data_IF_562981104159
#
_entry.id   IF_562981104159
#
_cell.length_a   1.000
_cell.length_b   1.000
_cell.length_c   1.000
_cell.angle_alpha   90.00
_cell.angle_beta   90.00
_cell.angle_gamma   90.00
#
_symmetry.space_group_name_H-M   'P 1'
#
loop_
_entity.id
_entity.type
_entity.pdbx_description
1 polymer ?
#
# COMPACT_ATOMS: atom_id res chain seq x y z
N UNK A 1 33.86 -0.74 25.70
CA UNK A 1 33.14 -1.89 24.91
C UNK A 1 32.18 -2.12 24.61
N UNK A 2 31.05 -1.23 23.99
CA UNK A 2 29.88 -1.13 23.31
C UNK A 2 29.83 -0.46 22.12
N UNK A 3 30.53 -0.95 20.82
CA UNK A 3 30.40 -0.84 19.42
C UNK A 3 29.90 -1.55 18.49
N UNK A 4 30.07 -2.90 18.89
CA UNK A 4 29.48 -3.94 18.27
C UNK A 4 28.27 -4.28 18.42
N UNK A 5 27.56 -4.18 19.73
CA UNK A 5 26.12 -4.32 20.43
C UNK A 5 25.17 -3.75 18.90
N UNK A 6 25.29 -2.57 18.91
CA UNK A 6 24.79 -0.80 18.06
C UNK A 6 24.07 -1.81 16.81
N UNK A 7 25.57 -2.74 16.16
CA UNK A 7 25.78 -3.20 15.09
C UNK A 7 24.98 -4.06 14.55
N UNK A 8 24.57 -5.10 15.61
CA UNK A 8 23.32 -5.89 15.03
C UNK A 8 21.98 -5.61 15.34
N UNK A 9 22.00 -4.70 16.10
CA UNK A 9 20.81 -4.01 16.30
C UNK A 9 20.08 -3.27 15.16
N UNK A 10 20.99 -2.39 14.57
CA UNK A 10 20.81 -1.50 13.77
C UNK A 10 20.37 -2.57 12.23
N UNK A 11 21.09 -3.70 12.10
CA UNK A 11 20.80 -5.16 10.94
C UNK A 11 19.44 -5.43 11.40
N UNK A 12 19.26 -5.49 12.72
CA UNK A 12 17.71 -6.58 13.17
C UNK A 12 16.63 -4.91 12.41
N UNK A 13 16.87 -3.91 12.73
CA UNK A 13 15.70 -2.80 12.39
C UNK A 13 15.38 -2.76 10.95
N UNK A 14 16.94 -2.93 10.41
CA UNK A 14 16.51 -2.58 8.97
C UNK A 14 15.74 -4.00 8.25
N UNK A 15 16.04 -5.19 8.82
CA UNK A 15 14.94 -6.58 7.88
C UNK A 15 13.47 -5.80 8.30
N UNK A 16 13.66 -5.70 9.22
CA UNK A 16 12.25 -5.40 9.91
C UNK A 16 11.32 -4.41 9.40
N UNK A 17 12.11 -3.28 8.96
CA UNK A 17 11.64 -2.03 8.20
C UNK A 17 11.36 -2.08 6.79
N UNK A 18 12.23 -3.33 6.21
CA UNK A 18 11.71 -3.86 4.75
C UNK A 18 10.36 -4.84 4.96
N UNK A 19 10.17 -5.41 6.11
CA UNK A 19 9.04 -6.19 6.79
C UNK A 19 7.95 -5.01 6.46
N UNK A 20 8.36 -3.65 7.08
CA UNK A 20 6.68 -2.99 6.84
C UNK A 20 6.21 -2.59 5.99
N UNK A 21 6.95 -2.69 4.63
CA UNK A 21 5.91 -2.38 3.45
C UNK A 21 5.35 -3.58 2.92
N UNK A 22 5.97 -5.09 3.66
CA UNK A 22 4.79 -5.91 3.76
C UNK A 22 3.84 -6.20 4.43
N UNK A 23 4.24 -5.52 5.58
CA UNK A 23 2.92 -5.26 6.22
C UNK A 23 2.02 -4.51 6.27
N UNK A 24 2.16 -3.24 5.46
CA UNK A 24 1.54 -2.64 4.78
C UNK A 24 0.17 -3.37 3.68
N UNK A 25 1.33 -4.25 2.74
CA UNK A 25 0.53 -4.71 2.03
C UNK A 25 -0.45 -6.00 2.64
N UNK A 26 -0.19 -6.48 3.41
CA UNK A 26 -1.24 -7.73 4.24
C UNK A 26 -1.86 -6.73 4.73
N UNK A 27 -2.09 -5.57 5.39
CA UNK A 27 -2.81 -4.78 6.00
C UNK A 27 -4.20 -4.52 4.88
N UNK A 28 -3.72 -3.94 3.61
CA UNK A 28 -4.61 -3.35 2.72
C UNK A 28 -4.65 -4.46 2.05
N UNK A 29 -4.43 -5.58 2.17
CA UNK A 29 -5.20 -6.93 1.96
C UNK A 29 -6.27 -7.50 2.51
N UNK A 30 -6.03 -7.08 3.98
CA UNK A 30 -6.74 -7.71 5.05
C UNK A 30 -8.68 -7.02 4.78
N UNK A 31 -8.24 -5.37 4.33
CA UNK A 31 -9.39 -5.32 3.68
C UNK A 31 -10.60 -5.98 2.42
N UNK A 32 -11.18 -6.31 2.33
CA UNK A 32 -11.66 -7.25 1.12
C UNK A 32 -11.78 -6.22 0.03
N UNK A 33 -12.45 -4.96 -0.47
CA UNK A 33 -12.46 -3.73 -1.09
C UNK A 33 -11.12 -3.44 -1.65
N UNK A 34 -10.67 -2.95 -0.30
CA UNK A 34 -9.19 -2.39 -1.01
C UNK A 34 -8.46 -3.59 -1.82
N UNK A 35 -8.25 -4.68 -1.46
CA UNK A 35 -7.80 -6.08 -1.79
C UNK A 35 -8.27 -6.46 -3.22
N UNK A 36 -9.79 -6.36 -3.42
CA UNK A 36 -10.42 -6.45 -5.08
C UNK A 36 -9.80 -5.21 -5.88
N UNK A 37 -9.54 -3.72 -5.51
CA UNK A 37 -9.37 -2.45 -6.21
C UNK A 37 -7.86 -3.01 -6.17
N UNK A 38 -7.10 -3.40 -5.30
CA UNK A 38 -5.81 -3.62 -5.86
C UNK A 38 -5.22 -4.80 -6.48
N UNK A 39 -6.43 -6.05 -6.69
CA UNK A 39 -6.32 -6.93 -7.90
C UNK A 39 -6.52 -6.50 -9.17
N UNK A 40 -7.48 -5.79 -8.94
CA UNK A 40 -8.49 -5.15 -10.31
C UNK A 40 -7.22 -4.30 -10.87
N UNK A 41 -6.35 -3.58 -10.36
CA UNK A 41 -5.53 -2.48 -10.85
C UNK A 41 -4.06 -2.88 -10.96
N UNK A 42 -3.43 -3.35 -10.10
CA UNK A 42 -2.02 -3.46 -9.96
C UNK A 42 -1.65 -5.09 -9.43
N UNK A 43 -2.09 -6.00 -8.57
CA UNK A 43 -1.38 -7.21 -8.70
C UNK A 43 -2.14 -8.35 -9.24
N UNK A 44 -3.30 -8.12 -9.51
CA UNK A 44 -3.36 -9.07 -10.47
C UNK A 44 -2.91 -9.65 -11.56
N UNK A 45 -2.63 -11.37 -11.49
CA UNK A 45 -1.73 -12.08 -12.53
C UNK A 45 -2.74 -12.03 -13.60
N UNK A 46 -2.00 -12.41 -14.46
CA UNK A 46 -2.73 -12.68 -16.33
C UNK A 46 -3.45 -13.90 -16.53
N UNK A 47 -3.91 -14.21 -16.77
CA UNK A 47 -4.39 -16.14 -16.92
C UNK A 47 -5.09 -16.24 -18.67
N UNK A 48 -5.32 -17.33 -18.85
CA UNK A 48 -5.52 -17.46 -20.23
C UNK A 48 -6.93 -16.74 -20.79
N UNK A 49 -7.98 -16.30 -19.57
CA UNK A 49 -9.25 -15.74 -20.02
C UNK A 49 -9.16 -14.26 -19.62
N UNK A 50 -8.25 -14.00 -18.44
CA UNK A 50 -7.84 -12.07 -18.21
C UNK A 50 -6.62 -12.00 -18.50
N UNK A 51 -6.52 -10.43 -19.33
CA UNK A 51 -5.21 -9.80 -19.00
C UNK A 51 -4.67 -9.45 -17.76
N UNK A 52 -5.58 -9.69 -16.41
CA UNK A 52 -4.97 -9.43 -14.94
C UNK A 52 -5.31 -8.24 -14.26
N UNK A 53 -4.59 -7.36 -13.74
CA UNK A 53 -4.76 -6.25 -13.17
C UNK A 53 -4.39 -4.89 -14.73
N UNK A 54 -5.20 -4.50 -14.12
CA UNK A 54 -4.61 -2.81 -15.50
C UNK A 54 -3.19 -2.80 -15.41
N UNK A 55 -2.22 -2.13 -14.69
CA UNK A 55 -0.88 -2.33 -14.86
C UNK A 55 -0.28 -3.05 -15.18
N UNK A 56 -0.02 -4.07 -15.11
CA UNK A 56 0.26 -5.90 -15.87
C UNK A 56 -0.69 -5.88 -17.52
N UNK A 57 -1.57 -5.67 -17.54
CA UNK A 57 -2.21 -5.64 -18.95
C UNK A 57 -1.80 -4.46 -20.13
N UNK A 58 -1.77 -3.53 -19.40
CA UNK A 58 -0.76 -2.14 -20.42
C UNK A 58 0.36 -2.43 -20.44
N UNK A 59 1.28 -2.96 -19.96
CA UNK A 59 2.90 -3.18 -19.72
C UNK A 59 3.18 -4.86 -20.47
N UNK A 60 2.14 -5.72 -20.67
CA UNK A 60 2.15 -6.46 -21.51
C UNK A 60 1.82 -6.51 -23.10
N UNK A 61 0.64 -5.75 -22.81
CA UNK A 61 0.01 -5.27 -24.18
C UNK A 61 0.48 -4.13 -24.93
N UNK A 62 1.73 -4.68 -26.27
CA UNK A 62 2.18 -3.26 -26.90
C UNK A 62 1.26 -2.15 -27.69
N UNK A 63 -0.54 -2.91 -28.18
CA UNK A 63 -1.39 -2.36 -28.42
C UNK A 63 -1.64 -1.17 -27.13
N UNK A 64 -2.21 -1.61 -25.71
CA UNK A 64 -2.63 -0.62 -24.97
C UNK A 64 -2.08 -0.19 -24.12
N UNK A 65 -0.50 -0.49 -24.55
CA UNK A 65 0.67 0.14 -24.28
C UNK A 65 0.56 1.64 -24.85
N UNK A 66 0.61 1.11 -26.51
CA UNK A 66 0.62 2.46 -27.47
C UNK A 66 -0.59 3.53 -27.30
N UNK A 67 -1.62 2.65 -26.74
CA UNK A 67 -2.79 3.70 -26.95
C UNK A 67 -2.63 4.36 -25.82
N UNK A 68 -2.43 3.82 -24.27
CA UNK A 68 -2.56 4.46 -22.56
C UNK A 68 -1.42 5.30 -23.33
N UNK A 69 -0.04 5.26 -23.86
CA UNK A 69 1.12 6.34 -23.97
C UNK A 69 0.44 7.71 -24.89
N UNK A 70 -0.32 7.23 -26.03
CA UNK A 70 -1.19 8.36 -26.61
C UNK A 70 -1.77 9.82 -25.97
N UNK A 71 -2.87 8.97 -24.78
CA UNK A 71 -3.88 9.59 -24.21
C UNK A 71 -2.71 10.22 -23.21
N UNK A 72 -1.92 9.60 -22.82
CA UNK A 72 -0.91 10.49 -21.71
C UNK A 72 -0.45 11.54 -22.54
N UNK A 73 0.29 11.45 -23.65
CA UNK A 73 0.92 12.67 -24.62
C UNK A 73 -0.23 13.59 -24.95
N UNK A 74 -1.59 13.12 -24.89
CA UNK A 74 -2.46 14.24 -25.31
C UNK A 74 -2.86 14.73 -24.08
N UNK A 75 -2.99 14.60 -22.61
CA UNK A 75 -2.74 14.86 -21.30
C UNK A 75 -1.64 16.06 -21.14
N UNK A 76 -0.45 15.54 -21.68
CA UNK A 76 0.26 16.31 -21.43
C UNK A 76 1.05 17.66 -22.28
N UNK A 77 0.07 17.16 -23.49
CA UNK A 77 0.11 18.95 -24.36
C UNK A 77 -1.18 20.33 -23.70
N UNK A 78 -1.90 19.27 -22.98
CA UNK A 78 -2.75 20.58 -21.88
C UNK A 78 -2.17 21.06 -20.72
N UNK A 79 -1.79 20.05 -20.35
CA UNK A 79 -1.18 20.46 -18.65
C UNK A 79 0.17 20.46 -18.15
N UNK A 80 1.09 19.92 -19.38
CA UNK A 80 2.59 20.49 -18.71
C UNK A 80 3.42 19.56 -18.05
N UNK A 81 2.32 18.59 -17.65
CA UNK A 81 2.59 18.12 -16.12
C UNK A 81 2.48 16.73 -15.89
N UNK A 82 1.93 15.98 -16.79
CA UNK A 82 2.20 14.39 -16.73
C UNK A 82 3.13 14.30 -16.68
N UNK A 83 3.51 13.08 -16.09
CA UNK A 83 4.57 12.06 -15.90
C UNK A 83 4.84 11.44 -17.29
N UNK A 84 5.73 11.68 -18.13
CA UNK A 84 5.84 10.63 -19.33
C UNK A 84 5.52 9.25 -18.86
N UNK A 85 4.99 8.62 -19.31
CA UNK A 85 3.72 7.21 -18.48
C UNK A 85 5.10 5.82 -19.09
N UNK A 86 6.09 6.03 -17.48
CA UNK A 86 7.21 4.91 -17.79
C UNK A 86 6.15 4.12 -17.13
N UNK A 87 5.50 2.63 -17.14
CA UNK A 87 5.16 1.48 -16.94
C UNK A 87 6.43 0.64 -15.94
N UNK A 88 7.19 1.02 -16.07
CA UNK A 88 8.90 0.56 -15.18
C UNK A 88 8.61 -0.04 -13.70
N UNK A 89 7.77 -0.56 -13.79
CA UNK A 89 7.84 -1.11 -12.29
C UNK A 89 8.01 -2.46 -11.90
N UNK A 90 9.17 -3.56 -11.32
CA UNK A 90 9.37 -4.55 -11.14
C UNK A 90 8.14 -5.05 -10.60
N UNK A 91 7.35 -6.38 -11.31
CA UNK A 91 6.32 -6.84 -10.72
C UNK A 91 6.22 -7.73 -9.49
N UNK A 92 8.09 -7.99 -8.45
CA UNK A 92 8.24 -7.96 -7.39
C UNK A 92 8.47 -7.54 -6.52
N UNK A 93 8.76 -6.08 -6.65
CA UNK A 93 9.57 -5.34 -5.93
C UNK A 93 8.26 -4.32 -4.52
N UNK A 94 9.32 -4.04 -3.62
CA UNK A 94 8.31 -3.20 -2.74
C UNK A 94 7.57 -2.13 -2.86
N UNK A 95 7.70 -1.29 -3.88
CA UNK A 95 7.19 -0.33 -4.21
C UNK A 95 6.61 -0.10 -5.33
N UNK A 96 5.71 -1.19 -5.60
CA UNK A 96 4.62 -1.56 -6.87
C UNK A 96 3.30 -0.43 -6.46
N UNK A 97 2.87 -1.29 -5.82
CA UNK A 97 1.80 -0.62 -4.89
C UNK A 97 1.49 0.64 -5.45
N UNK A 98 2.59 1.77 -4.72
CA UNK A 98 2.95 2.88 -4.47
C UNK A 98 3.19 3.61 -6.31
N UNK A 99 4.23 2.85 -6.71
CA UNK A 99 4.09 3.82 -7.93
C UNK A 99 3.03 3.54 -9.22
N UNK A 100 2.14 2.61 -8.98
CA UNK A 100 1.04 2.06 -10.03
C UNK A 100 0.07 3.21 -9.25
N UNK A 101 -0.36 2.74 -8.34
CA UNK A 101 -1.48 4.18 -7.73
C UNK A 101 -1.05 5.62 -7.72
N UNK A 102 -0.29 5.98 -7.81
CA UNK A 102 0.78 7.08 -8.11
C UNK A 102 0.53 7.66 -9.80
N UNK A 103 0.77 6.74 -10.85
CA UNK A 103 0.35 6.79 -11.64
C UNK A 103 -0.90 6.87 -12.58
N UNK A 104 -1.23 6.11 -11.78
CA UNK A 104 -3.25 5.74 -12.07
C UNK A 104 -3.56 7.37 -11.31
N UNK A 105 -3.45 7.78 -10.46
CA UNK A 105 -3.64 9.25 -10.20
C UNK A 105 -3.80 10.30 -10.52
N UNK A 106 -2.14 10.26 -11.15
CA UNK A 106 -1.65 11.35 -12.11
C UNK A 106 -2.76 11.26 -13.11
N UNK A 107 -2.85 10.27 -14.00
CA UNK A 107 -3.26 9.96 -15.12
C UNK A 107 -4.62 9.01 -15.32
N UNK A 108 -5.44 9.38 -14.98
CA UNK A 108 -6.84 8.66 -14.74
C UNK A 108 -7.32 8.63 -15.72
N UNK A 109 -7.72 10.26 -16.27
CA UNK A 109 -8.48 10.19 -18.02
C UNK A 109 -8.12 9.44 -18.76
N UNK A 110 -6.41 9.62 -19.08
CA UNK A 110 -5.48 8.59 -20.00
C UNK A 110 -6.30 7.45 -19.94
N UNK A 111 -6.10 6.53 -18.27
CA UNK A 111 -6.35 5.16 -17.89
C UNK A 111 -7.54 4.69 -18.54
N UNK A 112 -9.05 5.76 -18.19
CA UNK A 112 -10.91 5.73 -18.62
C UNK A 112 -10.32 5.49 -19.93
N UNK A 113 -9.80 6.60 -21.11
CA UNK A 113 -9.49 6.33 -22.23
C UNK A 113 -9.49 5.37 -22.96
N UNK A 114 -8.61 4.72 -22.38
CA UNK A 114 -7.73 3.39 -22.63
C UNK A 114 -8.81 2.31 -23.12
N UNK A 115 -9.25 2.36 -21.15
CA UNK A 115 -10.27 0.87 -20.98
C UNK A 115 -11.72 1.13 -22.25
N UNK A 116 -12.28 2.64 -21.99
CA UNK A 116 -13.23 3.03 -23.18
C UNK A 116 -12.90 2.31 -24.54
N UNK A 117 -12.07 2.76 -24.90
CA UNK A 117 -11.35 2.19 -26.51
C UNK A 117 -11.24 0.60 -26.29
N UNK A 118 -10.78 0.40 -25.49
CA UNK A 118 -10.26 -1.42 -25.08
C UNK A 118 -11.84 -2.07 -25.86
N UNK A 119 -12.92 -1.62 -24.96
CA UNK A 119 -14.44 -1.85 -24.46
C UNK A 119 -14.98 -1.89 -26.18
N UNK A 120 -14.40 -0.13 -27.13
CA UNK A 120 -15.58 0.09 -27.87
C UNK A 120 -14.92 -0.98 -29.66
N UNK A 121 -13.31 -1.06 -29.65
CA UNK A 121 -12.56 -1.83 -30.28
C UNK A 121 -13.29 -3.16 -29.97
N UNK A 122 -13.61 -3.82 -29.00
CA UNK A 122 -14.25 -5.04 -29.09
C UNK A 122 -13.20 -6.31 -28.58
N UNK A 123 -13.50 -7.64 -29.10
CA UNK A 123 -12.59 -8.96 -29.29
C UNK A 123 -12.38 -8.92 -27.76
N UNK A 124 -10.99 -10.27 -27.39
CA UNK A 124 -11.07 -10.85 -26.22
C UNK A 124 -10.70 -9.36 -25.05
N UNK A 125 -10.63 -8.44 -25.45
CA UNK A 125 -10.28 -7.28 -24.08
C UNK A 125 -11.14 -6.97 -23.80
N UNK A 126 -12.76 -6.90 -24.61
CA UNK A 126 -14.15 -6.33 -24.53
C UNK A 126 -14.49 -6.47 -22.55
N UNK A 127 -14.51 -8.09 -22.21
CA UNK A 127 -14.98 -7.82 -20.89
C UNK A 127 -14.20 -7.76 -19.65
N UNK A 128 -12.65 -7.84 -19.96
CA UNK A 128 -11.62 -7.65 -18.80
C UNK A 128 -11.70 -5.67 -18.37
N UNK A 129 -12.22 -5.05 -19.81
CA UNK A 129 -12.27 -3.43 -19.67
C UNK A 129 -13.61 -3.19 -18.95
N UNK A 130 -14.08 -3.75 -19.72
CA UNK A 130 -15.60 -3.75 -18.78
C UNK A 130 -15.51 -3.75 -17.31
N UNK A 131 -15.24 -4.97 -16.58
CA UNK A 131 -15.23 -5.05 -15.18
C UNK A 131 -13.86 -4.35 -14.69
N UNK A 132 -12.66 -4.00 -15.17
CA UNK A 132 -11.98 -2.64 -15.04
C UNK A 132 -12.44 -1.00 -14.67
N UNK A 133 -13.41 -0.81 -15.35
CA UNK A 133 -14.47 0.28 -15.42
C UNK A 133 -15.11 0.70 -14.50
N UNK A 134 -15.68 -0.51 -14.60
CA UNK A 134 -17.15 -0.55 -13.25
C UNK A 134 -16.02 -0.66 -11.82
N UNK A 135 -15.06 -0.98 -11.80
CA UNK A 135 -13.89 -1.24 -10.76
C UNK A 135 -13.80 0.49 -10.24
N UNK A 136 -13.48 0.98 -11.36
CA UNK A 136 -12.87 2.53 -11.28
C UNK A 136 -14.04 3.56 -11.54
N UNK A 137 -14.69 3.43 -10.11
CA UNK A 137 -15.81 4.36 -9.84
C UNK A 137 -15.65 5.43 -9.11
N UNK A 138 -15.80 6.33 -8.46
CA UNK A 138 -15.84 7.71 -8.02
C UNK A 138 -14.87 7.00 -6.74
N UNK A 139 -15.63 6.57 -5.94
CA UNK A 139 -15.40 5.92 -4.47
C UNK A 139 -13.86 5.29 -4.71
N UNK A 140 -13.90 4.44 -5.36
CA UNK A 140 -12.57 3.68 -5.81
C UNK A 140 -11.26 4.27 -6.33
N UNK A 141 -11.80 5.13 -7.02
CA UNK A 141 -10.81 6.51 -7.58
C UNK A 141 -10.37 7.05 -6.35
N UNK A 142 -11.25 7.96 -5.09
CA UNK A 142 -10.48 8.53 -3.76
C UNK A 142 -9.58 7.44 -2.87
N UNK A 143 -10.55 6.33 -3.13
CA UNK A 143 -10.06 4.93 -2.07
C UNK A 143 -8.42 4.58 -2.73
N UNK A 144 -8.19 4.52 -3.54
CA UNK A 144 -7.07 5.01 -4.57
C UNK A 144 -6.00 5.70 -4.01
N UNK A 145 -6.40 6.85 -3.89
CA UNK A 145 -5.59 8.03 -4.14
C UNK A 145 -5.10 7.95 -2.67
N UNK A 146 -6.38 7.67 -1.74
CA UNK A 146 -5.91 7.61 -0.39
C UNK A 146 -4.64 6.52 0.28
N UNK A 147 -5.20 5.44 -0.64
CA UNK A 147 -3.98 4.55 -0.08
C UNK A 147 -2.68 4.68 -0.89
N UNK A 148 -2.79 5.48 -1.51
CA UNK A 148 -1.63 6.23 -2.86
C UNK A 148 -0.83 6.83 -1.39
N UNK A 149 -1.59 7.47 -0.79
CA UNK A 149 -0.99 8.58 0.20
C UNK A 149 -0.37 8.16 1.00
N UNK A 150 -1.10 6.91 1.85
CA UNK A 150 -0.66 6.44 2.59
C UNK A 150 0.36 5.74 2.31
N UNK A 151 0.66 5.11 1.21
CA UNK A 151 1.83 4.30 1.19
C UNK A 151 3.35 5.38 0.53
N UNK A 152 2.59 6.54 0.38
CA UNK A 152 4.21 8.06 0.59
C UNK A 152 4.61 7.58 1.63
N UNK A 153 3.70 8.41 2.65
CA UNK A 153 3.83 8.50 3.99
C UNK A 153 4.67 7.15 4.40
N UNK A 154 4.11 6.32 4.38
CA UNK A 154 4.90 4.68 4.97
C UNK A 154 5.99 4.18 4.32
N UNK A 155 6.33 4.69 2.89
CA UNK A 155 7.43 4.80 2.32
C UNK A 155 8.98 5.65 2.50
N UNK A 156 8.24 6.82 2.94
CA UNK A 156 8.77 8.39 3.27
C UNK A 156 9.45 7.48 5.16
N UNK A 157 8.60 7.09 5.69
CA UNK A 157 9.45 6.67 7.12
C UNK A 157 10.32 5.54 6.45
N UNK A 158 9.74 4.22 6.08
CA UNK A 158 10.59 3.28 5.17
C UNK A 158 12.01 3.41 4.90
N UNK A 159 11.86 4.59 3.83
CA UNK A 159 13.38 4.88 3.06
C UNK A 159 14.22 6.13 4.28
N UNK A 160 13.75 6.30 4.87
CA UNK A 160 14.52 7.18 5.91
C UNK A 160 15.48 6.16 6.63
N UNK A 161 15.63 4.80 6.40
CA UNK A 161 16.34 4.17 7.57
C UNK A 161 17.72 3.42 5.88
N UNK A 162 17.22 3.90 4.87
CA UNK A 162 17.90 3.06 4.01
C UNK A 162 19.56 4.41 3.85
N UNK A 163 19.05 5.54 4.48
CA UNK A 163 20.10 6.65 4.03
C UNK A 163 20.97 7.16 5.24
N UNK A 164 21.00 6.36 6.14
CA UNK A 164 21.45 7.00 7.78
C UNK A 164 21.88 5.68 8.23
N UNK A 165 21.77 4.51 8.11
CA UNK A 165 22.23 3.30 9.03
C UNK A 165 23.45 3.55 9.49
N UNK A 166 24.45 4.36 9.32
CA UNK A 166 25.47 3.92 10.08
C UNK A 166 25.82 5.31 11.19
N UNK A 167 24.68 6.61 11.67
CA UNK A 167 24.73 7.39 12.35
C UNK A 167 23.28 6.97 13.26
N UNK A 168 22.10 6.37 13.15
CA UNK A 168 21.20 6.11 13.65
C UNK A 168 21.62 5.63 14.96
N UNK A 169 20.71 5.98 15.87
CA UNK A 169 20.53 5.56 17.84
C UNK A 169 19.50 4.62 17.97
N UNK A 170 19.05 4.19 18.49
CA UNK A 170 17.84 3.48 18.79
C UNK A 170 16.76 4.59 19.38
N UNK A 171 16.94 5.62 19.91
CA UNK A 171 16.42 6.67 20.90
C UNK A 171 15.87 7.15 19.18
N UNK A 172 16.68 7.43 17.79
CA UNK A 172 16.49 8.43 16.63
C UNK A 172 14.80 7.21 16.14
N UNK A 173 15.22 6.16 16.01
CA UNK A 173 14.57 4.93 15.88
C UNK A 173 13.07 5.43 16.13
N UNK A 174 13.08 5.27 17.55
CA UNK A 174 11.49 5.27 18.32
C UNK A 174 11.15 6.73 17.95
N UNK A 175 11.82 7.89 18.27
CA UNK A 175 11.20 9.09 17.71
C UNK A 175 10.71 9.37 16.43
N UNK A 176 11.73 8.73 15.22
CA UNK A 176 10.87 8.42 13.93
C UNK A 176 9.58 8.05 13.46
N UNK A 177 9.27 6.99 14.69
CA UNK A 177 8.09 6.08 14.56
C UNK A 177 6.70 6.65 14.97
N UNK A 178 7.40 7.84 16.66
CA UNK A 178 6.45 8.56 17.12
C UNK A 178 5.77 9.73 16.16
N UNK A 179 6.93 10.31 15.01
CA UNK A 179 6.99 11.41 14.32
C UNK A 179 6.00 10.97 12.82
N UNK A 180 6.33 9.58 12.44
CA UNK A 180 5.01 8.76 11.40
C UNK A 180 4.07 8.81 12.30
N UNK A 181 4.03 8.30 13.50
CA UNK A 181 2.25 7.98 13.81
C UNK A 181 1.50 9.58 13.73
N UNK A 182 2.50 10.85 14.50
CA UNK A 182 1.98 12.12 14.13
C UNK A 182 1.84 12.38 13.19
N UNK A 183 2.37 12.07 11.69
CA UNK A 183 2.55 12.85 10.34
C UNK A 183 1.16 11.91 9.87
N UNK A 184 1.20 10.39 10.06
CA UNK A 184 -0.27 9.78 10.31
C UNK A 184 -1.35 10.00 10.10
N UNK A 185 -1.47 10.34 12.00
CA UNK A 185 -2.71 11.13 12.44
C UNK A 185 -2.91 12.17 11.70
N UNK A 186 -2.62 13.53 11.43
CA UNK A 186 -2.60 14.54 11.11
C UNK A 186 -3.42 14.47 9.65
N UNK A 187 -2.46 13.32 9.09
CA UNK A 187 -2.94 13.36 7.56
C UNK A 187 -4.70 12.93 7.33
N UNK A 188 -4.85 11.72 8.22
CA UNK A 188 -5.74 10.88 8.29
C UNK A 188 -6.99 10.82 9.25
N UNK A 189 -6.61 11.28 10.32
CA UNK A 189 -7.50 10.95 11.79
C UNK A 189 -8.39 12.44 11.76
N UNK A 190 -9.90 12.27 12.65
CA UNK A 190 -10.21 13.21 12.88
C UNK A 190 -10.13 13.28 14.23
N UNK A 191 -9.33 12.93 14.74
CA UNK A 191 -8.92 13.14 16.42
C UNK A 191 -7.62 12.92 16.20
N UNK A 192 -7.16 14.10 17.04
CA UNK A 192 -5.53 14.36 17.73
C UNK A 192 -5.11 13.48 18.63
N UNK A 193 -3.57 12.91 18.60
CA UNK A 193 -3.46 11.90 19.66
C UNK A 193 -4.38 12.05 20.97
N UNK A 194 -4.69 13.24 21.52
CA UNK A 194 -5.01 13.79 22.49
C UNK A 194 -6.73 13.79 22.89
N UNK A 195 -7.15 13.26 21.69
CA UNK A 195 -8.61 12.76 21.25
C UNK A 195 -9.36 13.49 20.89
N UNK A 196 -9.34 15.00 20.78
CA UNK A 196 -9.40 16.93 20.19
C UNK A 196 -10.34 16.45 18.83
N UNK A 197 -11.09 16.97 18.19
CA UNK A 197 -11.58 16.65 16.87
C UNK A 197 -10.61 17.86 16.06
N UNK A 198 -10.10 17.19 15.35
CA UNK A 198 -9.53 17.89 14.15
C UNK A 198 -10.15 17.30 13.02
N UNK A 199 -10.12 18.10 11.34
CA UNK A 199 -9.76 18.00 10.25
C UNK A 199 -8.83 17.42 9.82
N UNK A 200 -8.88 16.35 9.59
CA UNK A 200 -7.85 15.82 8.53
C UNK A 200 -6.97 16.36 7.29
N UNK A 201 -5.87 16.32 7.30
CA UNK A 201 -5.02 17.66 6.02
C UNK A 201 -5.64 17.02 4.79
N UNK A 202 -5.91 15.37 4.49
CA UNK A 202 -6.64 15.89 3.29
C UNK A 202 -8.08 15.79 2.87
N UNK A 203 -8.81 16.25 3.50
CA UNK A 203 -10.29 16.85 3.57
C UNK A 203 -9.50 18.82 3.58
N UNK A 204 -8.31 19.39 4.29
CA UNK A 204 -8.00 20.75 4.44
C UNK A 204 -8.11 21.37 3.02
N UNK A 205 -8.98 22.57 2.91
CA UNK A 205 -8.73 23.40 1.62
C UNK A 205 -6.86 23.30 1.37
N UNK A 206 -6.13 23.60 2.26
CA UNK A 206 -4.69 24.16 2.34
C UNK A 206 -3.45 23.05 2.20
N UNK A 207 -4.01 21.61 1.48
CA UNK A 207 -3.38 20.25 1.39
C UNK A 207 -3.61 20.26 -0.21
N UNK A 208 -3.07 21.21 -1.10
CA UNK A 208 -3.05 21.16 -2.46
C UNK A 208 -1.89 19.80 -3.07
N UNK A 209 -1.35 19.38 -2.44
CA UNK A 209 -0.31 18.60 -3.11
C UNK A 209 -0.65 17.40 -2.87
N UNK A 210 -1.82 16.74 -2.02
CA UNK A 210 -2.00 15.36 -1.51
C UNK A 210 -2.58 15.01 -2.80
N UNK A 211 -2.32 13.04 -2.99
CA UNK A 211 -2.79 12.66 -4.15
C UNK A 211 -4.21 12.58 -4.32
N UNK A 212 -5.34 13.43 -3.41
CA UNK A 212 -6.47 12.90 -3.58
C UNK A 212 -6.41 14.40 -4.18
N UNK A 213 -5.76 15.34 -4.29
CA UNK A 213 -6.19 16.85 -4.99
C UNK A 213 -5.41 17.00 -6.31
N UNK A 214 -4.43 15.99 -6.34
CA UNK A 214 -3.63 15.37 -7.90
C UNK A 214 -4.69 14.73 -8.48
N UNK A 215 -5.69 13.98 -8.03
CA UNK A 215 -6.71 13.36 -8.85
C UNK A 215 -7.52 14.28 -8.94
N UNK A 216 -7.99 14.58 -8.67
CA UNK A 216 -8.83 15.79 -8.51
C UNK A 216 -8.83 17.15 -9.85
N UNK A 217 -7.64 17.11 -10.04
CA UNK A 217 -6.38 17.95 -10.86
C UNK A 217 -6.14 17.47 -11.97
N UNK A 218 -6.05 16.03 -12.49
CA UNK A 218 -5.59 15.57 -13.21
C UNK A 218 -6.66 14.98 -13.79
N UNK A 219 -8.17 14.73 -13.47
CA UNK A 219 -9.41 14.37 -13.43
C UNK A 219 -10.39 14.68 -12.68
N UNK A 220 -11.34 15.66 -13.32
CA UNK A 220 -12.13 16.10 -12.62
C UNK A 220 -13.40 15.05 -12.62
N UNK A 221 -13.54 15.08 -11.17
CA UNK A 221 -14.60 13.91 -10.41
C UNK A 221 -15.82 14.47 -9.88
N UNK A 222 -16.31 15.74 -10.22
CA UNK A 222 -17.27 16.43 -10.09
C UNK A 222 -17.55 16.54 -11.56
N UNK A 223 -17.95 16.38 -12.32
CA UNK A 223 -18.25 16.38 -13.30
C UNK A 223 -18.97 15.23 -13.90
N UNK A 224 -20.21 15.15 -14.66
CA UNK A 224 -20.82 13.96 -15.34
C UNK A 224 -20.21 13.33 -16.21
N UNK A 225 -20.11 12.17 -16.26
CA UNK A 225 -19.48 11.75 -17.77
C UNK A 225 -20.38 9.90 -18.10
N UNK A 226 -20.71 10.44 -19.30
CA UNK A 226 -21.27 9.55 -20.03
C UNK A 226 -21.02 9.23 -21.26
N UNK A 227 -20.33 7.41 -21.55
CA UNK A 227 -19.92 7.40 -22.85
C UNK A 227 -20.69 6.12 -23.53
N UNK A 228 -21.52 6.18 -24.31
CA UNK A 228 -22.25 5.48 -25.08
C UNK A 228 -21.74 4.99 -26.18
N UNK A 229 -21.96 3.58 -26.24
CA UNK A 229 -20.95 2.93 -28.03
C UNK A 229 -21.88 1.87 -28.20
N UNK A 230 -23.07 2.18 -29.26
CA UNK A 230 -23.96 1.41 -30.07
C UNK A 230 -24.52 1.03 -29.07
N UNK A 231 -25.32 1.70 -28.55
CA UNK A 231 -26.67 1.75 -27.42
C UNK A 231 -26.16 0.77 -26.16
N UNK A 232 -25.34 0.61 -25.91
CA UNK A 232 -24.17 0.13 -24.82
C UNK A 232 -23.87 1.40 -23.78
N UNK A 233 -24.02 1.12 -22.84
CA UNK A 233 -23.45 2.36 -21.86
C UNK A 233 -21.72 1.66 -21.21
N UNK A 234 -21.19 2.03 -21.85
CA UNK A 234 -19.73 1.77 -21.78
C UNK A 234 -19.18 2.21 -20.09
N UNK A 235 -19.58 3.81 -20.11
CA UNK A 235 -19.06 3.87 -19.05
C UNK A 235 -19.97 5.43 -18.17
N UNK A 236 -19.87 5.53 -16.76
CA UNK A 236 -21.28 6.01 -16.35
C UNK A 236 -20.95 6.25 -15.20
N UNK A 237 -20.57 7.99 -15.16
CA UNK A 237 -20.30 8.77 -13.75
C UNK A 237 -21.71 9.38 -13.53
N UNK A 238 -22.09 9.68 -11.95
CA UNK A 238 -22.70 10.83 -11.99
C UNK A 238 -22.39 12.02 -11.60
N UNK A 239 -22.66 13.22 -11.72
CA UNK A 239 -22.55 14.19 -10.87
C UNK A 239 -22.38 13.96 -9.44
N UNK A 240 -21.37 14.87 -8.85
CA UNK A 240 -20.88 14.92 -8.02
C UNK A 240 -21.26 16.29 -7.61
N UNK A 241 -21.62 16.56 -6.46
CA UNK A 241 -20.86 17.96 -5.62
C UNK A 241 -19.96 18.17 -4.70
N UNK A 242 -19.61 19.19 -4.15
CA UNK A 242 -18.42 18.51 -2.99
C UNK A 242 -19.13 18.41 -2.08
N UNK A 243 -20.06 18.84 -1.55
CA UNK A 243 -20.41 18.04 -0.03
C UNK A 243 -20.18 16.60 -0.32
N UNK A 244 -21.18 15.45 -1.42
CA UNK A 244 -21.21 14.22 -2.03
C UNK A 244 -19.42 13.50 -1.98
N UNK A 245 -18.61 14.50 -2.58
CA UNK A 245 -17.11 14.30 -2.83
C UNK A 245 -16.75 14.35 -1.06
N UNK A 246 -16.91 15.30 -0.18
CA UNK A 246 -16.39 15.18 1.01
C UNK A 246 -16.98 14.28 1.68
N UNK A 247 -17.89 13.78 1.75
CA UNK A 247 -18.72 12.62 2.49
C UNK A 247 -18.14 11.35 2.34
N UNK A 248 -18.23 11.32 0.77
CA UNK A 248 -17.09 9.86 0.30
C UNK A 248 -15.99 9.83 0.76
N UNK A 249 -14.96 11.34 0.62
CA UNK A 249 -13.49 11.07 1.02
C UNK A 249 -13.93 10.73 2.87
N UNK A 250 -14.78 11.24 3.15
CA UNK A 250 -14.45 11.08 5.10
C UNK A 250 -15.09 9.44 5.36
N UNK A 251 -15.95 8.97 4.67
CA UNK A 251 -16.20 7.22 4.36
C UNK A 251 -14.96 6.92 3.97
N UNK A 252 -14.52 7.05 3.28
CA UNK A 252 -12.97 6.13 2.67
C UNK A 252 -11.92 6.50 3.65
N UNK A 253 -11.63 7.50 4.46
CA UNK A 253 -10.74 7.31 5.29
C UNK A 253 -10.83 6.61 6.12
N UNK A 254 -12.20 6.23 7.02
CA UNK A 254 -12.68 5.11 8.11
C UNK A 254 -11.38 4.00 7.93
N UNK A 255 -11.54 3.69 6.53
CA UNK A 255 -11.44 2.34 5.79
C UNK A 255 -9.56 2.33 6.05
N UNK A 256 -9.03 3.78 5.87
CA UNK A 256 -7.69 3.85 5.95
C UNK A 256 -7.21 4.27 7.22
N UNK A 257 -7.98 4.81 8.19
CA UNK A 257 -7.67 5.07 9.47
C UNK A 257 -8.00 2.61 10.06
N UNK A 258 -8.50 2.37 9.92
CA UNK A 258 -8.22 0.94 10.25
C UNK A 258 -7.03 -0.11 9.39
N UNK A 259 -6.58 0.54 8.35
CA UNK A 259 -5.57 -0.54 7.72
C UNK A 259 -4.15 0.65 8.79
N UNK A 260 -4.29 1.64 9.18
CA UNK A 260 -3.12 2.50 9.57
C UNK A 260 -3.22 1.74 10.76
N UNK A 261 -3.85 1.68 11.91
CA UNK A 261 -3.85 1.30 12.68
C UNK A 261 -3.13 -0.27 12.61
N UNK A 262 -3.64 -1.23 12.34
CA UNK A 262 -3.37 -2.36 11.90
C UNK A 262 -1.36 -2.36 11.30
N UNK A 263 -1.61 -1.30 10.82
CA UNK A 263 -0.19 -1.43 10.00
C UNK A 263 0.89 -0.40 11.29
N UNK A 264 0.56 0.22 12.25
CA UNK A 264 0.86 0.94 13.41
C UNK A 264 1.32 -0.37 14.46
N UNK A 265 -0.19 -1.07 14.48
CA UNK A 265 0.34 -2.23 15.79
C UNK A 265 1.16 -3.06 15.15
N UNK A 266 1.54 -3.63 13.94
CA UNK A 266 2.55 -4.45 13.33
C UNK A 266 3.72 -3.63 13.75
N UNK A 267 3.89 -2.55 12.76
CA UNK A 267 5.51 -2.02 13.47
C UNK A 267 5.39 -2.11 14.59
N UNK A 268 4.54 -1.47 15.26
CA UNK A 268 5.13 -1.52 17.30
C UNK A 268 5.28 -2.62 17.55
N UNK A 269 4.87 -3.30 17.46
CA UNK A 269 5.22 -4.95 17.48
C UNK A 269 6.65 -5.80 16.90
N UNK A 270 6.82 -4.98 16.39
CA UNK A 270 8.72 -5.53 15.52
C UNK A 270 9.61 -4.82 16.57
N UNK A 271 8.92 -3.13 16.87
CA UNK A 271 9.98 -2.16 17.29
C UNK A 271 10.58 -2.83 18.77
N UNK A 272 9.24 -3.83 19.52
CA UNK A 272 9.38 -3.95 20.77
C UNK A 272 10.01 -5.42 20.92
N UNK A 273 9.96 -6.58 19.65
CA UNK A 273 10.50 -7.28 19.39
C UNK A 273 12.31 -7.12 19.16
N UNK A 274 12.61 -5.70 18.54
CA UNK A 274 13.91 -5.56 18.24
C UNK A 274 14.52 -4.65 19.24
N UNK A 275 14.17 -4.45 20.10
CA UNK A 275 14.26 -3.63 21.73
C UNK A 275 14.20 -4.50 22.27
N UNK A 276 13.51 -5.53 22.44
CA UNK A 276 13.57 -6.98 23.45
C UNK A 276 15.24 -7.64 22.64
N UNK A 277 15.11 -8.01 21.51
CA UNK A 277 15.83 -8.89 20.98
C UNK A 277 17.63 -7.72 21.36
N UNK A 278 17.60 -7.01 21.28
CA UNK A 278 18.53 -5.89 21.37
C UNK A 278 19.28 -5.78 23.05
N UNK A 279 18.18 -5.78 23.66
CA UNK A 279 18.69 -6.00 25.08
C UNK A 279 18.82 -7.62 25.93
N UNK A 280 17.70 -8.90 25.22
CA UNK A 280 18.54 -9.58 25.60
C UNK A 280 19.86 -9.92 26.02
N UNK A 281 20.91 -10.29 25.71
CA UNK A 281 22.17 -10.10 25.82
C UNK A 281 22.45 -9.26 27.22
N UNK A 282 21.06 -8.28 27.53
CA UNK A 282 21.98 -7.69 28.87
C UNK A 282 20.85 -8.54 30.26
N UNK A 283 20.38 -9.09 29.68
CA UNK A 283 19.19 -9.86 30.88
C UNK A 283 19.51 -11.16 30.87
N UNK A 284 21.33 -11.14 31.40
CA UNK A 284 21.61 -12.37 31.55
C UNK A 284 20.58 -13.45 32.76
N UNK A 285 20.17 -12.35 34.32
CA UNK A 285 19.52 -12.48 34.71
C UNK A 285 18.47 -14.17 34.63
N UNK A 286 17.61 -13.57 33.20
CA UNK A 286 16.26 -14.63 32.92
C UNK A 286 16.93 -15.72 32.24
N UNK A 287 18.11 -15.30 31.90
CA UNK A 287 19.05 -16.53 31.08
C UNK A 287 19.30 -17.42 31.52
N UNK A 288 20.24 -17.15 33.33
CA UNK A 288 21.03 -17.95 34.12
C UNK A 288 19.62 -18.58 34.83
N UNK A 289 18.10 -17.89 34.87
CA UNK A 289 16.75 -18.84 35.67
C UNK A 289 16.50 -19.53 34.46
N UNK A 290 16.58 -19.97 33.47
CA UNK A 290 15.96 -20.36 32.25
C UNK A 290 16.86 -21.57 31.86
N UNK A 291 18.49 -21.60 32.69
CA UNK A 291 19.22 -23.02 32.63
C UNK A 291 19.79 -23.56 34.09
N UNK A 292 17.85 -24.01 34.59
CA UNK A 292 18.00 -24.88 35.99
C UNK A 292 17.63 -26.10 35.18
N UNK A 293 18.62 -27.09 35.81
CA UNK A 293 18.32 -28.60 35.74
C UNK A 293 16.57 -29.08 35.84
N UNK A 294 15.59 -28.50 36.49
CA UNK A 294 14.17 -28.23 36.49
C UNK A 294 13.82 -28.23 34.86
N UNK A 295 14.16 -27.56 34.09
CA UNK A 295 14.36 -27.17 32.40
C UNK A 295 14.94 -28.53 31.32
N UNK A 296 15.50 -29.32 31.87
CA UNK A 296 16.21 -29.93 31.09
C UNK A 296 14.87 -31.50 30.96
N UNK A 297 14.43 -31.41 29.39
CA UNK A 297 13.51 -32.58 29.24
C UNK A 297 13.79 -33.63 30.13
N UNK A 298 13.52 -34.14 30.63
CA UNK A 298 13.97 -35.66 31.62
C UNK A 298 14.36 -36.55 30.49
N UNK A 299 15.30 -37.68 31.34
CA UNK A 299 16.12 -38.46 30.73
C UNK A 299 14.64 -39.32 29.76
N UNK A 300 14.77 -39.72 29.04
CA UNK A 300 14.25 -40.48 28.33
C UNK A 300 14.41 -41.57 28.37
N UNK A 301 13.34 -42.32 28.84
CA UNK A 301 13.09 -43.76 29.30
C UNK A 301 13.12 -44.38 28.41
N UNK A 302 14.31 -44.36 27.48
CA UNK A 302 14.22 -45.75 26.29
C UNK A 302 13.81 -47.08 27.12
N UNK A 303 12.28 -47.41 26.46
CA UNK A 303 11.88 -48.42 26.73
C UNK A 303 13.04 -49.87 26.51
N UNK A 304 13.46 -50.62 27.61
CA UNK A 304 14.27 -51.48 26.93
C UNK A 304 13.01 -52.54 26.99
N UNK A 305 12.43 -52.76 25.68
CA UNK A 305 12.03 -53.88 24.65
C UNK A 305 13.76 -54.53 24.33
N UNK A 306 13.95 -55.49 25.13
CA UNK A 306 14.56 -56.50 24.81
C UNK A 306 13.62 -57.25 24.08
N UNK A 307 14.20 -57.59 22.83
CA UNK A 307 13.67 -58.90 22.09
C UNK A 307 13.71 -60.43 22.76
N UNK A 308 12.04 -60.60 22.27
CA UNK A 308 11.83 -62.47 22.49
C UNK A 308 13.41 -62.29 21.57
N UNK A 309 13.53 -63.77 21.83
CA UNK A 309 14.30 -64.49 20.91
C UNK A 309 14.94 -65.68 21.81
N UNK A 310 14.15 -66.47 21.38
CA UNK A 310 14.32 -68.23 21.68
C UNK A 310 14.77 -68.90 21.99
N UNK A 311 14.28 -69.71 23.40
CA UNK A 311 14.92 -71.28 23.03
C UNK A 311 13.29 -72.14 23.72
#
# INVERSE_FOLDING_TARGET
MVKNLGLNVLASFRCHLHSGQKTLENCMHADKRTAELMECLITGYSDAQSLGGFARAIRNSCRLKASYARHCEELDSVLQKASTGGWSFAPQRFSTVLQVSETLCLNMGPALKTLQEAVVRGGQNRDWAMRVLQTLNPENMLLLALLCELCKVAQRYVHRWDRSADKTTLADTALEFENFKLEANRLFSFRSLDGDLQQPLVLSPDCTSGMPQLLRASYNLLQQEAVIHEGMMVYFRPKWDEKTNREAMAKELGAIQNILTHFVDGINLWHNTAVASAFAPLDVSTWAKRCSDDTLPGPHKENSILNQGSS
#
